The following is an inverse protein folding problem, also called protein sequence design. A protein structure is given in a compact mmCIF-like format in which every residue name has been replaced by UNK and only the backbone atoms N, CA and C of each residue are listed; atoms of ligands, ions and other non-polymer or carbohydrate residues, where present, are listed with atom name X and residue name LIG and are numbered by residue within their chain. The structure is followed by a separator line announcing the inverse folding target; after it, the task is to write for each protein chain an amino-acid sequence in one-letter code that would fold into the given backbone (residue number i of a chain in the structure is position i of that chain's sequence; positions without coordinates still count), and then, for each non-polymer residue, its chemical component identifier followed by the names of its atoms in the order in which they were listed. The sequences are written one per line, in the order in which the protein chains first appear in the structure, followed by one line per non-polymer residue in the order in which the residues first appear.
data_IF_313666014558
#
_entry.id   IF_313666014558
#
_cell.length_a   1.000
_cell.length_b   1.000
_cell.length_c   1.000
_cell.angle_alpha   90.00
_cell.angle_beta   90.00
_cell.angle_gamma   90.00
#
_symmetry.space_group_name_H-M   'P 1'
#
loop_
_entity.id
_entity.type
_entity.pdbx_description
1 polymer ?
#
# COMPACT_ATOMS: atom_id res chain seq x y z
N UNK A 1 -6.39 25.12 26.55
CA UNK A 1 -6.75 23.63 26.70
C UNK A 1 -8.00 23.15 26.14
N UNK A 2 -7.38 22.34 25.32
CA UNK A 2 -8.94 22.27 24.82
C UNK A 2 -9.68 20.92 24.86
N UNK A 3 -10.98 21.04 25.97
CA UNK A 3 -12.17 20.45 26.10
C UNK A 3 -12.48 18.94 24.81
N UNK A 4 -11.88 18.56 24.53
CA UNK A 4 -11.96 17.67 23.25
C UNK A 4 -12.79 16.57 24.34
N UNK A 5 -14.06 16.39 24.14
CA UNK A 5 -14.18 14.78 24.70
C UNK A 5 -13.35 13.32 24.11
N UNK A 6 -13.37 12.53 25.71
CA UNK A 6 -12.62 11.58 24.94
C UNK A 6 -13.16 10.85 24.07
N UNK A 7 -11.66 10.45 23.23
CA UNK A 7 -12.92 9.27 22.09
C UNK A 7 -13.77 8.25 22.18
N UNK A 8 -14.91 7.69 21.89
CA UNK A 8 -15.22 6.51 22.47
C UNK A 8 -14.47 5.75 22.52
N UNK A 9 -14.32 4.35 23.28
CA UNK A 9 -13.51 3.15 23.50
C UNK A 9 -14.21 2.76 21.95
N UNK A 10 -13.01 2.60 21.48
CA UNK A 10 -12.89 1.44 20.12
C UNK A 10 -13.75 0.42 20.21
N UNK A 11 -15.01 0.28 19.52
CA UNK A 11 -15.91 -0.78 19.75
C UNK A 11 -15.18 -1.90 18.72
N UNK A 12 -15.37 -3.11 19.17
CA UNK A 12 -14.87 -4.33 18.51
C UNK A 12 -15.40 -4.07 16.91
N UNK A 13 -13.79 -3.83 15.97
CA UNK A 13 -14.54 -3.44 14.97
C UNK A 13 -15.09 -4.70 13.93
N UNK A 14 -16.53 -5.20 13.83
CA UNK A 14 -16.73 -5.87 13.06
C UNK A 14 -15.80 -5.76 12.06
N UNK A 15 -15.89 -6.85 11.35
CA UNK A 15 -15.58 -7.59 9.77
C UNK A 15 -16.45 -6.81 9.02
N UNK A 16 -16.29 -6.28 8.23
CA UNK A 16 -17.72 -5.21 7.11
C UNK A 16 -17.25 -6.48 6.03
N UNK A 17 -18.63 -6.87 5.49
CA UNK A 17 -19.34 -7.00 4.13
C UNK A 17 -18.42 -7.24 3.38
N UNK A 18 -17.87 -8.20 2.54
CA UNK A 18 -17.10 -8.16 1.27
C UNK A 18 -17.59 -7.04 -0.19
N UNK A 19 -18.90 -7.12 0.06
CA UNK A 19 -19.88 -6.39 -0.84
C UNK A 19 -19.66 -4.88 -0.55
N UNK A 20 -19.32 -4.68 0.94
CA UNK A 20 -19.58 -3.15 1.43
C UNK A 20 -17.95 -2.79 1.05
N UNK A 21 -17.14 -3.46 1.24
CA UNK A 21 -16.12 -3.00 1.10
C UNK A 21 -15.66 -2.47 -0.76
N UNK A 22 -16.38 -2.88 -1.36
CA UNK A 22 -15.96 -2.97 -2.73
C UNK A 22 -17.10 -1.28 -2.68
N UNK A 23 -18.00 -1.27 -2.54
CA UNK A 23 -19.46 -0.33 -2.52
C UNK A 23 -18.37 1.06 -2.07
N UNK A 24 -17.66 0.55 -0.83
CA UNK A 24 -17.08 2.20 -0.08
C UNK A 24 -16.29 2.79 -1.06
N UNK A 25 -15.79 2.31 -1.89
CA UNK A 25 -15.29 3.12 -3.22
C UNK A 25 -15.85 3.99 -4.02
N UNK A 26 -17.21 4.08 -3.91
CA UNK A 26 -17.89 5.13 -4.24
C UNK A 26 -18.04 6.78 -3.40
N UNK A 27 -17.67 5.65 -2.38
CA UNK A 27 -17.21 7.79 -1.40
C UNK A 27 -16.19 8.51 -2.05
N UNK A 28 -16.28 9.33 -1.90
CA UNK A 28 -15.66 10.69 -2.48
C UNK A 28 -14.39 10.75 -1.81
N UNK A 29 -14.36 10.60 -0.55
CA UNK A 29 -12.44 10.01 0.17
C UNK A 29 -11.91 9.53 -0.44
N UNK A 30 -12.34 8.21 -0.75
CA UNK A 30 -11.77 7.25 -1.63
C UNK A 30 -11.26 6.99 -2.42
N UNK A 31 -12.18 7.86 -3.38
CA UNK A 31 -12.48 8.21 -4.78
C UNK A 31 -10.97 9.26 -5.26
N UNK A 32 -10.87 9.99 -3.85
CA UNK A 32 -10.28 10.82 -4.39
C UNK A 32 -8.74 10.63 -4.06
N UNK A 33 -8.90 9.49 -3.14
CA UNK A 33 -7.75 9.16 -3.17
C UNK A 33 -6.70 7.94 -3.94
N UNK A 34 -7.87 7.53 -4.67
CA UNK A 34 -7.18 6.60 -5.51
C UNK A 34 -7.50 7.48 -7.08
N UNK A 35 -7.32 8.91 -7.18
CA UNK A 35 -7.43 9.15 -8.03
C UNK A 35 -6.26 10.08 -8.24
N UNK A 36 -5.59 10.12 -6.79
CA UNK A 36 -3.99 11.00 -6.67
C UNK A 36 -3.16 9.48 -7.07
N UNK A 37 -3.39 8.48 -6.99
CA UNK A 37 -2.64 7.43 -7.22
C UNK A 37 -2.54 7.31 -8.96
N UNK A 38 -3.88 7.14 -9.34
CA UNK A 38 -4.33 7.04 -10.99
C UNK A 38 -3.35 8.20 -11.60
N UNK A 39 -3.31 9.04 -11.01
CA UNK A 39 -3.03 10.52 -12.48
C UNK A 39 -1.45 10.42 -12.39
N UNK A 40 -0.95 10.22 -10.74
CA UNK A 40 0.25 10.20 -10.54
C UNK A 40 1.43 9.20 -10.64
N UNK A 41 0.96 7.89 -9.66
CA UNK A 41 1.73 6.91 -10.07
C UNK A 41 1.72 6.04 -11.09
N UNK A 42 0.56 5.92 -11.90
CA UNK A 42 0.67 5.09 -13.05
C UNK A 42 1.48 6.13 -13.96
N UNK A 43 1.07 6.77 -14.78
CA UNK A 43 1.83 7.69 -15.76
C UNK A 43 3.45 7.70 -15.59
N UNK A 44 4.02 7.31 -14.10
CA UNK A 44 4.89 7.25 -13.39
C UNK A 44 5.94 5.79 -13.92
N UNK A 45 4.64 4.95 -13.76
CA UNK A 45 5.10 3.49 -14.08
C UNK A 45 5.36 3.26 -15.31
N UNK A 46 4.62 3.86 -16.21
CA UNK A 46 4.57 3.78 -17.80
C UNK A 46 5.62 4.19 -18.05
N UNK A 47 6.48 5.50 -17.21
CA UNK A 47 7.61 6.57 -18.09
C UNK A 47 8.53 5.19 -17.84
N UNK A 48 8.53 4.47 -16.75
CA UNK A 48 9.60 3.92 -16.10
C UNK A 48 9.74 2.48 -17.01
N UNK A 49 8.68 1.99 -17.41
CA UNK A 49 8.49 1.12 -18.53
C UNK A 49 9.29 1.15 -19.53
N UNK A 50 8.65 2.36 -19.93
CA UNK A 50 9.48 2.84 -21.28
C UNK A 50 10.87 2.66 -21.57
N UNK A 51 11.67 3.67 -20.55
CA UNK A 51 12.87 3.82 -19.99
C UNK A 51 13.62 2.16 -20.05
N UNK A 52 13.16 1.33 -19.09
CA UNK A 52 13.03 0.04 -19.13
C UNK A 52 13.24 -0.67 -20.72
N UNK A 53 12.38 0.06 -22.00
CA UNK A 53 12.50 -1.14 -22.99
C UNK A 53 13.78 -0.29 -23.41
N UNK A 54 14.34 0.98 -22.98
CA UNK A 54 15.33 1.16 -23.57
C UNK A 54 16.52 0.46 -23.06
N UNK A 55 16.68 0.35 -21.71
CA UNK A 55 17.62 -0.42 -21.41
C UNK A 55 17.95 -2.13 -22.16
N UNK A 56 17.03 -2.20 -21.93
CA UNK A 56 16.70 -3.82 -22.58
C UNK A 56 17.68 -3.55 -23.91
N UNK A 57 17.00 -3.06 -24.70
CA UNK A 57 17.47 -2.46 -25.81
C UNK A 57 19.36 -2.69 -26.00
N UNK A 58 19.58 -1.81 -25.33
CA UNK A 58 20.93 -1.14 -24.93
C UNK A 58 21.86 -2.11 -24.47
N UNK A 59 21.17 -3.21 -23.48
CA UNK A 59 21.85 -4.33 -23.08
C UNK A 59 21.78 -5.48 -23.98
N UNK A 60 20.76 -5.69 -25.19
CA UNK A 60 20.61 -6.79 -26.03
C UNK A 60 19.64 -7.79 -25.52
N UNK A 61 18.72 -7.53 -23.83
CA UNK A 61 17.99 -8.24 -23.53
C UNK A 61 16.27 -8.01 -24.48
N UNK A 62 16.13 -9.44 -24.97
CA UNK A 62 14.71 -9.64 -24.94
C UNK A 62 13.79 -10.17 -24.31
N UNK A 63 12.38 -9.88 -24.25
CA UNK A 63 11.32 -10.55 -23.11
C UNK A 63 11.60 -12.42 -23.88
N UNK A 64 11.29 -12.41 -22.55
CA UNK A 64 11.45 -13.96 -22.07
C UNK A 64 10.19 -14.97 -22.65
N UNK A 65 9.41 -13.85 -22.33
CA UNK A 65 7.81 -14.20 -22.52
C UNK A 65 7.03 -13.61 -23.75
N UNK A 66 6.61 -14.71 -24.92
CA UNK A 66 5.92 -14.63 -26.14
C UNK A 66 4.52 -13.52 -25.65
N UNK A 67 4.55 -12.84 -26.75
CA UNK A 67 3.63 -11.75 -26.57
C UNK A 67 1.94 -12.07 -26.49
N UNK A 68 1.56 -13.37 -26.70
CA UNK A 68 0.66 -14.09 -26.52
C UNK A 68 0.24 -14.71 -25.26
N UNK A 69 1.35 -14.86 -24.49
CA UNK A 69 1.52 -15.34 -22.76
C UNK A 69 1.49 -13.94 -21.90
N UNK A 70 2.45 -13.29 -22.32
CA UNK A 70 2.69 -12.08 -21.10
C UNK A 70 1.49 -11.31 -21.16
N UNK A 71 0.84 -10.82 -22.37
CA UNK A 71 -0.46 -9.89 -22.33
C UNK A 71 -1.58 -10.60 -21.30
N UNK A 72 -2.18 -11.68 -21.68
CA UNK A 72 -2.74 -12.45 -20.48
C UNK A 72 -2.52 -12.44 -19.36
N UNK A 73 -1.17 -13.23 -18.94
CA UNK A 73 -0.46 -13.10 -17.75
C UNK A 73 -0.53 -11.63 -16.89
N UNK A 74 -0.10 -10.62 -17.48
CA UNK A 74 -0.19 -9.17 -17.12
C UNK A 74 -1.57 -8.48 -17.30
N UNK A 75 -2.31 -8.86 -17.79
CA UNK A 75 -3.53 -8.21 -17.66
C UNK A 75 -4.51 -8.68 -16.18
N UNK A 76 -3.69 -10.28 -16.48
CA UNK A 76 -4.42 -10.93 -15.12
C UNK A 76 -3.96 -10.83 -13.72
N UNK A 77 -2.64 -10.33 -13.20
CA UNK A 77 -1.91 -9.69 -12.64
C UNK A 77 -2.51 -7.99 -12.56
N UNK A 78 -2.90 -7.47 -13.57
CA UNK A 78 -3.15 -6.06 -12.89
C UNK A 78 -4.47 -5.92 -12.14
N UNK A 79 -5.65 -7.13 -12.69
CA UNK A 79 -6.44 -7.22 -12.37
C UNK A 79 -6.78 -7.67 -11.00
N UNK A 80 -6.49 -8.51 -10.87
CA UNK A 80 -6.09 -9.45 -9.60
C UNK A 80 -5.49 -8.41 -8.43
N UNK A 81 -4.50 -7.33 -8.81
CA UNK A 81 -3.69 -6.87 -7.89
C UNK A 81 -4.68 -5.32 -7.47
N UNK A 82 -5.25 -4.79 -8.56
CA UNK A 82 -6.41 -4.02 -8.62
C UNK A 82 -7.50 -4.02 -7.70
N UNK A 83 -8.34 -5.52 -7.71
CA UNK A 83 -9.45 -5.94 -7.12
C UNK A 83 -9.23 -6.45 -5.98
N UNK A 84 -7.57 -6.46 -5.24
CA UNK A 84 -6.62 -6.71 -3.85
C UNK A 84 -6.64 -5.62 -3.15
N UNK A 85 -6.02 -4.66 -4.03
CA UNK A 85 -6.15 -2.96 -3.35
C UNK A 85 -7.44 -2.78 -3.25
N UNK A 86 -8.32 -2.52 -4.24
CA UNK A 86 -9.94 -2.18 -4.25
C UNK A 86 -9.94 -2.40 -2.71
N UNK A 87 -10.45 -4.00 -2.69
CA UNK A 87 -10.96 -4.49 -0.95
C UNK A 87 -10.01 -4.13 0.03
N UNK A 88 -9.06 -3.89 0.10
CA UNK A 88 -7.97 -3.29 1.05
C UNK A 88 -8.68 -1.87 1.60
N UNK A 89 -8.36 -1.02 0.66
CA UNK A 89 -8.54 0.07 0.91
C UNK A 89 -9.98 0.33 1.47
N UNK A 90 -11.52 -0.29 0.62
CA UNK A 90 -12.47 -0.72 1.31
C UNK A 90 -12.95 -1.28 2.67
N UNK A 91 -11.86 -1.69 2.81
CA UNK A 91 -11.84 -2.57 4.49
C UNK A 91 -11.38 -1.54 5.32
N UNK A 92 -10.43 -0.97 5.15
CA UNK A 92 -9.62 0.17 5.76
C UNK A 92 -10.67 1.18 6.17
N UNK A 93 -11.25 1.85 4.54
CA UNK A 93 -12.33 2.88 5.54
C UNK A 93 -13.29 2.35 6.39
N UNK A 94 -14.18 1.30 6.01
CA UNK A 94 -14.92 0.76 6.91
C UNK A 94 -14.50 0.97 8.11
N UNK A 95 -13.90 -0.38 8.38
CA UNK A 95 -13.21 -0.92 9.67
C UNK A 95 -12.00 0.11 9.96
N UNK A 96 -11.44 1.20 9.46
CA UNK A 96 -10.84 2.36 10.18
C UNK A 96 -11.73 3.57 10.62
N UNK A 97 -12.93 3.48 10.52
CA UNK A 97 -13.76 4.46 10.76
C UNK A 97 -14.66 6.08 10.19
N UNK A 98 -14.47 5.21 8.53
CA UNK A 98 -14.90 6.09 7.65
C UNK A 98 -13.46 6.65 7.04
N UNK A 99 -12.49 6.71 7.23
CA UNK A 99 -11.40 7.62 7.31
C UNK A 99 -10.49 6.89 5.73
N UNK A 100 -10.18 7.43 4.69
CA UNK A 100 -9.12 6.86 3.41
C UNK A 100 -8.26 6.13 4.01
N UNK A 101 -7.78 5.82 5.04
CA UNK A 101 -6.25 5.14 5.55
C UNK A 101 -4.79 5.80 4.99
N UNK A 102 -5.07 7.07 4.64
CA UNK A 102 -4.30 7.68 4.20
C UNK A 102 -4.00 9.18 5.17
N UNK A 103 -3.14 9.74 5.71
CA UNK A 103 -2.90 10.55 6.04
C UNK A 103 -3.51 12.10 5.50
N UNK A 104 -3.94 12.05 4.47
CA UNK A 104 -5.16 13.53 3.56
C UNK A 104 -6.00 13.85 4.48
N UNK A 105 -6.88 13.00 5.17
CA UNK A 105 -8.05 13.09 5.70
C UNK A 105 -8.17 12.89 7.22
N UNK A 106 -6.68 12.68 7.76
CA UNK A 106 -6.35 12.45 9.52
C UNK A 106 -5.86 11.09 10.37
N UNK A 107 -5.97 10.18 8.87
CA UNK A 107 -5.63 8.79 8.82
C UNK A 107 -7.14 7.91 9.41
N UNK A 108 -7.01 6.61 9.71
CA UNK A 108 -7.85 6.03 10.10
C UNK A 108 -7.91 6.16 12.15
N UNK A 109 -8.98 6.28 12.40
CA UNK A 109 -9.75 6.54 13.69
C UNK A 109 -9.77 5.26 14.41
N UNK A 110 -10.03 4.29 14.09
CA UNK A 110 -9.44 2.59 14.71
C UNK A 110 -8.79 2.17 14.20
N UNK A 111 -7.81 1.61 14.82
CA UNK A 111 -6.90 0.85 14.58
C UNK A 111 -7.51 -0.30 14.05
N UNK A 112 -6.68 -1.03 12.91
CA UNK A 112 -7.09 -2.21 11.81
C UNK A 112 -6.53 -3.09 11.97
N UNK A 113 -7.18 -4.25 13.14
CA UNK A 113 -6.32 -5.46 13.29
C UNK A 113 -7.04 -6.52 13.05
N UNK A 114 -8.23 -6.74 11.66
CA UNK A 114 -8.42 -7.70 11.22
C UNK A 114 -8.78 -7.78 9.71
N UNK A 115 -9.22 -8.83 9.35
CA UNK A 115 -9.07 -9.19 7.81
C UNK A 115 -8.34 -9.07 7.58
N UNK A 116 -7.84 -8.52 5.80
CA UNK A 116 -6.23 -8.73 5.60
C UNK A 116 -5.21 -7.98 6.56
N UNK A 117 -5.65 -7.36 7.53
CA UNK A 117 -4.82 -6.66 8.63
C UNK A 117 -4.12 -7.83 9.37
N UNK A 118 -4.46 -8.77 8.98
CA UNK A 118 -4.15 -10.11 10.03
C UNK A 118 -2.76 -10.39 9.68
N UNK A 119 -2.78 -10.53 8.61
CA UNK A 119 -1.93 -11.29 7.55
C UNK A 119 -0.54 -10.61 7.58
N UNK A 120 -0.49 -9.07 7.18
CA UNK A 120 0.59 -8.24 6.92
C UNK A 120 -0.01 -7.01 7.17
N UNK A 121 0.94 -6.03 8.17
CA UNK A 121 0.51 -4.80 8.04
C UNK A 121 0.49 -3.63 6.62
N UNK A 122 0.36 -3.75 5.85
CA UNK A 122 0.19 -3.22 4.45
C UNK A 122 -0.05 -3.89 3.21
N UNK A 123 -1.18 -4.64 4.00
CA UNK A 123 -1.76 -5.33 2.24
C UNK A 123 -1.65 -5.10 1.22
N UNK A 124 -2.35 -3.41 0.86
CA UNK A 124 -2.48 -2.91 -0.17
C UNK A 124 -0.70 -3.04 -1.20
N UNK A 125 0.21 -2.65 -0.10
CA UNK A 125 1.48 -3.20 -1.39
C UNK A 125 1.60 -4.24 -1.89
N UNK A 126 1.18 -5.30 -1.61
CA UNK A 126 1.12 -6.62 -2.38
C UNK A 126 0.34 -6.11 -3.64
N UNK A 127 -1.46 -6.32 -3.34
CA UNK A 127 -1.52 -5.70 -4.89
C UNK A 127 -0.88 -5.07 -5.78
N UNK A 128 -0.69 -3.68 -5.28
CA UNK A 128 0.24 -2.59 -6.35
C UNK A 128 1.50 -3.43 -6.66
N UNK A 129 2.25 -3.79 -6.03
CA UNK A 129 3.13 -4.82 -6.70
C UNK A 129 2.75 -5.77 -7.40
N UNK A 130 1.88 -6.22 -7.48
CA UNK A 130 1.61 -7.34 -8.49
C UNK A 130 0.90 -6.64 -9.62
N UNK A 131 0.07 -5.52 -9.88
CA UNK A 131 -0.26 -4.75 -10.17
C UNK A 131 0.81 -4.18 -11.22
N UNK A 132 2.05 -3.62 -10.72
CA UNK A 132 3.33 -2.98 -11.50
C UNK A 132 4.33 -4.17 -12.19
N UNK A 133 4.48 -5.68 -11.49
CA UNK A 133 5.06 -6.55 -12.31
C UNK A 133 4.03 -7.21 -13.58
N UNK A 134 2.90 -7.11 -12.76
CA UNK A 134 1.87 -7.67 -14.21
C UNK A 134 2.04 -6.29 -15.45
N UNK A 135 2.36 -4.59 -15.19
CA UNK A 135 2.68 -3.81 -16.19
C UNK A 135 3.97 -4.20 -16.66
N UNK A 136 5.15 -4.59 -15.99
CA UNK A 136 6.43 -4.88 -16.61
C UNK A 136 6.33 -6.12 -17.67
N UNK A 137 5.47 -7.38 -17.40
CA UNK A 137 5.44 -8.26 -17.94
C UNK A 137 4.89 -7.71 -19.23
N UNK A 138 3.54 -7.13 -19.34
CA UNK A 138 3.02 -6.52 -20.66
C UNK A 138 3.75 -5.89 -21.40
N UNK A 139 4.77 -4.80 -20.81
CA UNK A 139 5.78 -4.78 -21.69
C UNK A 139 7.05 -5.34 -22.26
N UNK A 140 7.27 -6.22 -21.45
CA UNK A 140 7.62 -7.16 -21.63
C UNK A 140 9.57 -6.90 -21.39
N UNK A 141 9.52 -5.95 -20.54
CA UNK A 141 10.64 -5.03 -20.08
C UNK A 141 11.46 -6.14 -19.23
N UNK A 142 12.55 -6.68 -19.47
CA UNK A 142 13.31 -7.47 -18.22
C UNK A 142 14.03 -6.38 -17.54
N UNK A 143 14.43 -5.14 -17.92
CA UNK A 143 15.44 -3.93 -17.45
C UNK A 143 13.79 -3.48 -16.09
N UNK A 144 12.84 -3.41 -16.35
CA UNK A 144 11.95 -3.12 -15.51
C UNK A 144 11.55 -3.96 -14.29
N UNK A 145 11.71 -5.26 -14.90
CA UNK A 145 11.41 -6.27 -13.93
C UNK A 145 12.77 -6.37 -12.73
N UNK A 146 13.76 -6.38 -13.15
CA UNK A 146 14.84 -6.68 -12.37
C UNK A 146 15.19 -5.36 -11.89
N UNK A 147 15.36 -4.42 -12.19
CA UNK A 147 15.78 -2.89 -12.03
C UNK A 147 15.15 -2.10 -10.84
N UNK A 148 13.58 -1.62 -11.77
CA UNK A 148 12.67 -0.81 -11.47
C UNK A 148 11.48 -1.38 -10.05
N UNK A 149 11.67 -3.14 -10.23
CA UNK A 149 10.43 -3.33 -9.26
C UNK A 149 11.00 -3.59 -7.91
N UNK A 150 12.40 -4.37 -8.05
CA UNK A 150 13.20 -3.82 -6.40
C UNK A 150 13.10 -2.95 -5.95
N UNK A 151 13.37 -1.74 -6.28
CA UNK A 151 13.48 -0.45 -6.07
C UNK A 151 12.34 0.29 -5.84
N UNK A 152 11.22 0.18 -6.42
CA UNK A 152 9.71 0.47 -6.05
C UNK A 152 9.44 -0.20 -4.73
N UNK A 153 9.76 -1.34 -4.46
CA UNK A 153 9.29 -2.61 -3.28
C UNK A 153 10.13 -1.95 -2.15
N UNK A 154 11.67 -1.46 -2.19
CA UNK A 154 12.29 -0.65 -1.13
C UNK A 154 12.01 0.47 -0.99
N UNK A 155 11.59 1.43 -2.08
CA UNK A 155 10.73 2.84 -1.72
C UNK A 155 9.47 2.31 -0.96
N UNK A 156 8.71 1.31 -1.28
CA UNK A 156 7.48 1.54 -0.83
C UNK A 156 7.83 0.70 0.50
N UNK A 157 8.56 0.23 1.62
CA UNK A 157 8.88 -0.23 2.46
C UNK A 157 9.54 0.99 3.57
N UNK A 158 10.17 1.92 2.45
CA UNK A 158 11.08 3.11 3.51
C UNK A 158 10.12 3.78 3.73
N UNK A 159 8.92 4.30 2.91
CA UNK A 159 7.50 4.95 2.72
C UNK A 159 6.64 4.34 4.12
N UNK A 160 6.44 3.34 3.90
CA UNK A 160 5.46 3.15 4.69
C UNK A 160 6.33 2.56 6.35
N UNK A 161 7.84 2.28 6.42
CA UNK A 161 8.11 2.20 7.80
C UNK A 161 8.26 3.73 8.48
N UNK A 162 8.71 4.71 7.57
CA UNK A 162 8.85 5.93 7.74
C UNK A 162 7.76 6.88 7.85
N UNK A 163 6.90 6.62 7.62
CA UNK A 163 5.81 7.48 7.47
C UNK A 163 4.40 6.45 8.05
N UNK A 164 4.21 6.04 7.37
CA UNK A 164 2.55 5.58 7.83
C UNK A 164 2.69 4.55 9.31
N UNK A 165 3.87 3.59 9.61
CA UNK A 165 4.05 3.08 10.85
C UNK A 165 4.40 4.02 11.82
N UNK A 166 4.88 5.10 12.15
CA UNK A 166 5.41 6.07 12.45
C UNK A 166 4.01 7.09 13.07
N UNK A 167 3.16 7.43 12.22
CA UNK A 167 1.83 7.64 12.11
C UNK A 167 0.78 6.62 13.28
N UNK A 168 1.37 5.64 13.25
CA UNK A 168 0.17 4.49 13.61
C UNK A 168 1.31 4.54 14.83
N UNK A 169 2.41 4.69 15.06
CA UNK A 169 2.59 4.71 16.74
C UNK A 169 2.22 5.68 17.28
N UNK A 170 2.96 6.44 16.62
CA UNK A 170 2.31 7.95 17.09
C UNK A 170 0.50 7.98 17.72
N UNK A 171 -0.39 7.35 16.97
CA UNK A 171 -1.68 7.55 17.31
C UNK A 171 -2.26 6.20 17.67
N UNK A 172 -1.88 5.32 17.84
CA UNK A 172 -2.45 3.92 18.76
C UNK A 172 -1.58 3.49 19.56
N UNK A 173 -0.57 4.24 19.66
CA UNK A 173 0.86 3.91 20.83
C UNK A 173 0.90 2.59 20.71
N UNK A 174 1.24 2.01 22.37
CA UNK A 174 1.76 0.69 22.80
C UNK A 174 0.69 -0.30 21.96
N UNK A 175 -0.84 -0.15 21.70
CA UNK A 175 -1.34 -1.10 21.17
C UNK A 175 -0.73 -1.58 19.53
N UNK A 176 -0.42 -0.69 18.81
CA UNK A 176 0.28 -0.71 18.02
C UNK A 176 1.46 -1.53 17.91
N UNK A 177 2.16 -1.24 18.91
CA UNK A 177 3.53 -1.85 19.03
C UNK A 177 3.45 -3.51 19.47
N UNK A 178 2.32 -3.67 20.26
CA UNK A 178 2.07 -5.31 19.94
C UNK A 178 1.48 -5.88 18.68
N UNK A 179 0.74 -5.20 18.00
CA UNK A 179 0.26 -5.47 16.71
C UNK A 179 1.66 -5.73 15.66
N UNK A 180 2.30 -4.63 16.13
CA UNK A 180 3.92 -4.71 14.95
C UNK A 180 4.58 -6.06 15.48
N UNK A 181 4.91 -6.21 16.29
CA UNK A 181 5.09 -7.44 17.41
C UNK A 181 4.98 -8.91 16.68
N UNK A 182 3.39 -9.29 16.14
CA UNK A 182 2.18 -9.86 15.54
C UNK A 182 2.53 -10.45 14.52
N UNK A 183 2.39 -9.14 13.89
CA UNK A 183 2.11 -9.06 11.88
C UNK A 183 2.87 -8.67 11.51
N UNK A 184 3.48 -9.30 10.56
CA UNK A 184 4.82 -8.82 9.55
C UNK A 184 4.55 -7.90 8.70
N UNK A 185 5.56 -7.41 8.22
CA UNK A 185 5.17 -5.42 7.11
C UNK A 185 4.75 -6.23 5.88
N UNK A 186 5.19 -7.27 5.24
CA UNK A 186 4.88 -7.22 4.03
C UNK A 186 4.61 -8.73 3.69
N UNK A 187 5.50 -9.82 4.04
CA UNK A 187 5.39 -11.09 3.57
C UNK A 187 4.64 -11.83 4.66
N UNK A 188 3.61 -12.33 4.18
CA UNK A 188 2.25 -13.07 5.04
C UNK A 188 3.11 -14.26 6.16
N UNK A 189 2.87 -14.06 7.23
CA UNK A 189 3.23 -15.73 7.90
C UNK A 189 1.78 -16.52 7.64
N UNK A 190 2.07 -17.97 7.37
CA UNK A 190 1.01 -19.41 7.61
C UNK A 190 -0.08 -18.92 9.00
N UNK A 191 0.57 -18.35 10.10
CA UNK A 191 -0.28 -18.30 11.25
C UNK A 191 -1.50 -17.21 10.74
N UNK A 192 -1.04 -15.94 10.58
CA UNK A 192 -1.55 -14.65 9.93
C UNK A 192 -2.61 -14.96 8.56
N UNK A 193 -2.43 -15.61 7.64
CA UNK A 193 -3.26 -16.45 6.41
C UNK A 193 -4.52 -17.09 7.47
N UNK A 194 -3.70 -17.64 8.54
CA UNK A 194 -5.01 -18.70 9.10
C UNK A 194 -5.78 -18.27 10.04
N UNK A 195 -5.54 -17.46 10.78
CA UNK A 195 -6.52 -15.91 11.28
C UNK A 195 -7.44 -15.06 10.31
N UNK A 196 -7.05 -14.58 9.66
CA UNK A 196 -7.85 -14.34 8.33
C UNK A 196 -8.58 -14.89 7.68
N UNK A 197 -8.37 -16.47 7.61
CA UNK A 197 -9.31 -17.29 7.53
C UNK A 197 -10.65 -17.53 8.10
N UNK A 198 -10.37 -17.52 9.57
CA UNK A 198 -11.06 -17.69 10.65
C UNK A 198 -12.02 -16.99 11.09
N UNK A 199 -11.69 -15.39 10.77
CA UNK A 199 -11.99 -14.36 10.92
C UNK A 199 -11.80 -13.94 12.30
N UNK A 200 -10.66 -13.89 12.86
CA UNK A 200 -10.00 -13.64 13.89
C UNK A 200 -9.01 -12.36 13.62
N UNK A 201 -8.95 -11.51 14.83
CA UNK A 201 -8.60 -10.34 14.99
C UNK A 201 -6.58 -10.57 15.43
N UNK A 202 -6.02 -9.87 14.94
CA UNK A 202 -4.35 -9.99 15.40
C UNK A 202 -3.93 -9.75 17.07
N UNK A 203 -5.13 -9.00 17.68
CA UNK A 203 -4.90 -8.62 18.90
C UNK A 203 -5.76 -9.30 19.47
N UNK A 204 -5.68 -9.73 20.57
CA UNK A 204 -6.32 -10.41 22.10
C UNK A 204 -6.96 -8.80 23.00
N UNK A 205 -8.49 -9.66 23.17
CA UNK A 205 -9.30 -8.70 23.75
C UNK A 205 -8.45 -7.93 24.95
N UNK A 206 -7.80 -8.82 25.80
CA UNK A 206 -6.79 -7.88 27.01
C UNK A 206 -5.58 -6.76 26.19
N UNK A 207 -5.56 -6.90 25.17
CA UNK A 207 -4.90 -5.72 24.33
C UNK A 207 -5.54 -4.78 24.00
N UNK A 208 -6.68 -4.48 24.30
CA UNK A 208 -7.61 -3.28 24.35
C UNK A 208 -8.16 -2.23 25.44
N UNK A 209 -7.30 -3.10 26.68
CA UNK A 209 -7.11 -2.39 27.67
C UNK A 209 -5.87 -1.09 28.00
N UNK A 210 -5.00 -1.26 26.81
CA UNK A 210 -4.04 -0.35 26.66
C UNK A 210 -4.41 0.66 26.65
N UNK A 211 -3.26 1.66 27.17
CA UNK A 211 -3.36 3.09 27.57
C UNK A 211 -3.83 4.29 25.70
N UNK A 212 -4.78 4.74 26.01
CA UNK A 212 -5.43 5.92 24.65
C UNK A 212 -3.75 6.17 24.15
N UNK A 213 -3.90 6.62 22.66
CA UNK A 213 -2.99 7.22 22.20
C UNK A 213 -2.05 8.85 22.81
N UNK A 214 -1.99 9.13 22.89
CA UNK A 214 -1.23 10.89 22.74
C UNK A 214 -2.08 11.27 22.07
N UNK A 215 -2.47 12.37 22.05
CA UNK A 215 -3.38 13.43 20.85
C UNK A 215 -1.87 13.99 19.92
N UNK A 216 -1.89 13.12 18.73
CA UNK A 216 -1.06 13.71 17.67
C UNK A 216 -1.45 13.95 16.53
N UNK A 217 -0.89 15.29 15.91
CA UNK A 217 -1.24 15.94 14.92
C UNK A 217 -0.83 15.16 13.90
N UNK A 218 -1.34 14.54 12.89
CA UNK A 218 -1.15 14.28 11.83
C UNK A 218 -0.03 14.99 10.94
N UNK A 219 1.27 14.42 10.21
CA UNK A 219 1.60 15.44 8.98
C UNK A 219 0.70 15.68 8.00
N UNK A 220 0.57 16.93 7.52
CA UNK A 220 -0.37 17.54 6.62
C UNK A 220 0.18 16.81 5.20
N UNK A 221 -1.21 16.44 4.50
CA UNK A 221 -1.15 16.08 2.84
C UNK A 221 0.18 16.67 2.35
N UNK A 222 0.90 17.58 2.38
CA UNK A 222 1.60 18.29 1.87
C UNK A 222 3.34 17.50 2.29
N UNK A 223 3.31 17.43 3.05
CA UNK A 223 4.85 16.43 4.01
C UNK A 223 4.53 14.92 3.02
N UNK A 224 3.55 14.36 2.72
CA UNK A 224 3.24 13.10 2.04
C UNK A 224 3.78 13.21 0.49
N UNK A 225 3.14 14.09 -0.09
CA UNK A 225 3.38 14.36 -1.27
C UNK A 225 4.73 15.43 -1.62
N UNK A 226 4.96 15.68 -0.66
CA UNK A 226 6.87 16.08 -1.30
C UNK A 226 7.77 14.73 -1.47
N UNK A 227 7.10 13.98 -0.06
CA UNK A 227 7.64 12.90 -0.37
C UNK A 227 7.99 11.92 -1.53
N UNK A 228 6.76 11.69 -1.84
CA UNK A 228 6.19 10.88 -2.65
C UNK A 228 7.20 11.12 -4.05
N UNK A 229 6.55 12.75 -4.20
CA UNK A 229 7.51 13.13 -5.52
C UNK A 229 8.71 13.98 -5.25
N UNK A 230 9.46 13.63 -4.73
CA UNK A 230 11.16 13.66 -4.63
C UNK A 230 11.44 12.11 -4.72
N UNK A 231 10.92 11.10 -4.05
CA UNK A 231 11.23 9.18 -4.28
C UNK A 231 10.88 9.82 -5.79
N UNK A 232 9.85 9.83 -6.44
CA UNK A 232 9.55 9.60 -8.06
C UNK A 232 10.58 10.30 -9.03
N UNK A 233 11.13 11.77 -8.35
CA UNK A 233 12.20 12.88 -9.02
C UNK A 233 13.57 11.93 -8.73
N UNK A 234 13.74 11.27 -7.95
CA UNK A 234 15.19 10.63 -7.76
C UNK A 234 15.09 9.53 -8.22
N UNK A 235 14.08 8.83 -8.29
CA UNK A 235 13.57 7.62 -9.18
C UNK A 235 13.99 7.58 -10.84
N UNK A 236 13.25 8.43 -11.13
CA UNK A 236 12.98 8.87 -13.08
C UNK A 236 14.70 9.36 -12.87
N UNK A 237 15.14 9.98 -12.05
CA UNK A 237 16.40 10.34 -12.68
C UNK A 237 17.88 9.41 -12.42
N UNK A 238 17.87 8.82 -11.63
CA UNK A 238 18.81 7.30 -11.23
C UNK A 238 18.37 6.46 -12.42
N UNK A 239 17.33 6.43 -13.10
CA UNK A 239 17.30 5.62 -14.43
C UNK A 239 17.51 6.45 -15.44
N UNK A 240 17.08 7.14 -15.77
CA UNK A 240 17.84 8.26 -17.07
C UNK A 240 19.34 8.37 -16.80
N UNK A 241 19.89 8.25 -15.65
CA UNK A 241 21.67 8.06 -15.75
C UNK A 241 21.75 7.12 -15.97
N UNK A 242 21.19 5.83 -15.81
CA UNK A 242 21.35 4.36 -15.97
C UNK A 242 21.21 4.43 -17.36
N UNK A 243 20.21 4.60 -18.20
CA UNK A 243 20.35 4.38 -19.59
C UNK A 243 20.98 5.56 -20.18
N UNK A 244 21.39 6.99 -19.96
CA UNK A 244 22.78 7.58 -20.29
C UNK A 244 24.03 7.12 -20.23
N UNK A 245 24.04 6.13 -19.20
CA UNK A 245 25.72 5.13 -18.90
C UNK A 245 25.36 3.48 -20.07
N UNK A 246 24.07 3.33 -20.73
CA UNK A 246 24.41 2.39 -21.22
C UNK A 246 24.17 2.28 -23.21
N UNK A 247 23.60 3.89 -23.29
CA UNK A 247 23.27 4.30 -24.48
C UNK A 247 24.62 4.95 -25.16
#
# INVERSE_FOLDING_TARGET
MSDAPPLPAPALVRRPPLGDCFAAITSPALYRNFAIHIFVMFPAAMVMCWLGTRIDAALGWASILPESVRVPLGLGMIGSGGLWVWYVYGYLFLAGGGSPGTHVDGGPVAMVDTGPYTMIRHPSVLGKLLGVIGLGIIWGSQAFLVFFVPVLLVYSVVTNRYLQERFCEERFGARYGVYRQRVPMLLPRPAGVARWLRDEAALAEADAELPPPVASHPPGIWSEFRFYLVGLVLLISLFAGIWWMVA
#
